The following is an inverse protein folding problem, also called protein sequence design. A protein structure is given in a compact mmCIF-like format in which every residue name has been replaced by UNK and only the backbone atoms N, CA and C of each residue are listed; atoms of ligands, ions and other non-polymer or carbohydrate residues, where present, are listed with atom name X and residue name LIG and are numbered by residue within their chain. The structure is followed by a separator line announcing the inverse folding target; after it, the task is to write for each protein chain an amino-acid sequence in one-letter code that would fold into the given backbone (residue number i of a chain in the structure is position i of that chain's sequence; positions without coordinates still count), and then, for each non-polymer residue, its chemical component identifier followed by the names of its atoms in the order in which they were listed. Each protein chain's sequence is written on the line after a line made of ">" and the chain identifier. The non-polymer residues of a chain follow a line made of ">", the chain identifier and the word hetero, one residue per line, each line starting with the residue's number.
data_IF_520525450231
#
_entry.id   IF_520525450231
#
_cell.length_a   1.000
_cell.length_b   1.000
_cell.length_c   1.000
_cell.angle_alpha   90.00
_cell.angle_beta   90.00
_cell.angle_gamma   90.00
#
_symmetry.space_group_name_H-M   'P 1'
#
loop_
_entity.id
_entity.type
_entity.pdbx_description
1 polymer ?
#
# COMPACT_ATOMS: atom_id res chain seq x y z
N UNK A 1 -14.61 34.57 9.08
CA UNK A 1 -14.12 34.45 7.23
C UNK A 1 -12.96 35.25 7.36
N UNK A 2 -12.56 34.61 6.00
CA UNK A 2 -11.32 34.35 5.55
C UNK A 2 -11.71 35.86 4.66
N UNK A 3 -12.72 36.47 4.03
CA UNK A 3 -12.95 37.26 3.52
C UNK A 3 -12.32 38.83 4.56
N UNK A 4 -12.87 38.40 5.75
CA UNK A 4 -12.73 39.68 5.87
C UNK A 4 -11.25 39.93 7.21
N UNK A 5 -10.75 38.52 6.77
CA UNK A 5 -9.16 38.62 6.91
C UNK A 5 -8.82 39.67 5.72
N UNK A 6 -8.69 39.12 5.04
CA UNK A 6 -8.33 39.80 3.68
C UNK A 6 -8.53 41.06 3.63
N UNK A 7 -9.85 41.75 3.96
CA UNK A 7 -10.06 43.34 3.97
C UNK A 7 -9.40 43.83 5.19
N UNK A 8 -9.13 43.25 6.06
CA UNK A 8 -8.06 44.02 7.06
C UNK A 8 -6.95 43.92 6.84
N UNK A 9 -6.61 42.91 5.71
CA UNK A 9 -4.76 42.85 5.06
C UNK A 9 -5.12 43.81 4.22
N UNK A 10 -5.78 44.11 3.24
CA UNK A 10 -5.94 44.73 2.23
C UNK A 10 -5.64 46.67 3.01
N UNK A 11 -6.61 47.13 4.12
CA UNK A 11 -6.66 47.90 4.70
C UNK A 11 -5.48 48.38 5.47
N UNK A 12 -5.09 47.41 6.19
CA UNK A 12 -3.42 47.56 6.91
C UNK A 12 -2.32 48.06 5.67
N UNK A 13 -2.78 47.56 4.50
CA UNK A 13 -2.21 48.35 3.45
C UNK A 13 -0.41 47.39 2.91
N UNK A 14 -1.01 46.21 3.43
CA UNK A 14 -0.41 44.62 2.97
C UNK A 14 -1.05 43.96 1.52
N UNK A 15 0.11 44.41 1.10
CA UNK A 15 0.12 43.59 -0.78
C UNK A 15 -0.20 42.00 -0.42
N UNK A 16 -0.95 41.66 -1.43
CA UNK A 16 -1.36 40.48 -1.07
C UNK A 16 -0.32 38.99 -1.22
N UNK A 17 0.83 39.49 -2.06
CA UNK A 17 1.67 38.35 -2.18
C UNK A 17 2.69 38.71 -0.64
N UNK A 18 2.65 39.67 0.15
CA UNK A 18 3.18 39.49 1.89
C UNK A 18 2.69 38.96 2.82
N UNK A 19 1.08 38.43 2.40
CA UNK A 19 0.48 37.56 3.58
C UNK A 19 -0.57 36.36 3.01
N UNK A 20 0.05 35.38 2.94
CA UNK A 20 -0.88 34.31 2.88
C UNK A 20 -1.87 33.80 3.51
N UNK A 21 -3.43 34.61 3.24
CA UNK A 21 -4.36 34.73 4.05
C UNK A 21 -4.92 33.25 4.37
N UNK A 22 -4.85 32.32 3.52
CA UNK A 22 -5.00 30.51 3.75
C UNK A 22 -3.98 30.43 5.26
N UNK A 23 -2.90 30.65 4.55
CA UNK A 23 -1.86 30.27 5.87
C UNK A 23 -2.35 30.71 7.43
N UNK A 24 -2.50 32.11 7.08
CA UNK A 24 -2.98 33.43 8.26
C UNK A 24 -4.20 32.71 9.07
N UNK A 25 -5.06 32.12 8.23
CA UNK A 25 -5.93 31.34 8.65
C UNK A 25 -6.12 30.03 9.54
N UNK A 26 -5.30 29.47 8.76
CA UNK A 26 -4.76 28.83 9.59
C UNK A 26 -3.86 28.29 10.70
N UNK A 27 -3.48 29.68 10.98
CA UNK A 27 -2.40 30.38 12.13
C UNK A 27 -2.73 30.54 13.21
N UNK A 28 -3.79 31.45 12.63
CA UNK A 28 -4.81 32.23 13.78
C UNK A 28 -5.80 31.54 14.32
N UNK A 29 -5.97 30.15 13.70
CA UNK A 29 -6.67 29.38 14.50
C UNK A 29 -5.47 28.17 14.78
N UNK A 30 -5.15 28.33 16.40
CA UNK A 30 -3.89 27.57 16.65
C UNK A 30 -3.80 25.83 16.80
N UNK A 31 -5.69 25.81 16.22
CA UNK A 31 -5.44 23.44 16.31
C UNK A 31 -6.51 22.83 15.38
N UNK A 32 -6.98 24.20 14.89
CA UNK A 32 -7.83 24.17 13.38
C UNK A 32 -7.84 24.37 12.26
N UNK A 33 -8.86 24.03 11.17
CA UNK A 33 -8.72 24.32 9.82
C UNK A 33 -9.74 25.21 9.84
N UNK A 34 -10.12 26.33 9.02
CA UNK A 34 -10.57 27.33 8.80
C UNK A 34 -11.98 26.92 8.61
N UNK A 35 -12.52 27.10 9.51
CA UNK A 35 -13.99 26.28 9.44
C UNK A 35 -14.61 26.12 7.89
N UNK A 36 -14.80 25.07 7.77
CA UNK A 36 -15.09 24.36 6.64
C UNK A 36 -16.55 25.81 5.20
N UNK A 37 -17.33 25.53 6.22
CA UNK A 37 -18.95 26.44 5.82
C UNK A 37 -18.47 28.12 5.89
N UNK A 38 -17.48 28.68 6.32
CA UNK A 38 -17.20 29.57 6.92
C UNK A 38 -16.20 30.54 5.88
N UNK A 39 -15.62 29.64 5.25
CA UNK A 39 -14.46 29.69 4.89
C UNK A 39 -14.30 29.36 2.83
N UNK A 40 -15.33 28.39 2.71
CA UNK A 40 -15.49 27.63 1.32
C UNK A 40 -15.80 29.25 0.51
N UNK A 41 -16.44 30.05 0.21
CA UNK A 41 -16.53 31.05 -0.88
C UNK A 41 -15.50 31.81 -1.01
N UNK A 42 -14.19 32.20 0.12
CA UNK A 42 -13.15 32.42 -0.33
C UNK A 42 -12.83 31.77 -1.34
N UNK A 43 -12.36 30.47 -0.85
CA UNK A 43 -11.46 29.08 -1.36
C UNK A 43 -12.31 29.33 -3.04
N UNK A 44 -13.28 29.42 -3.40
CA UNK A 44 -14.38 29.27 -4.59
C UNK A 44 -13.50 30.05 -5.35
N UNK A 45 -13.39 31.01 -4.82
CA UNK A 45 -12.66 32.45 -5.34
C UNK A 45 -11.15 32.04 -5.78
N UNK A 46 -10.48 31.09 -4.68
CA UNK A 46 -8.87 31.08 -4.71
C UNK A 46 -8.61 29.37 -4.79
N UNK A 47 -8.89 28.90 -6.31
CA UNK A 47 -8.89 27.23 -6.41
C UNK A 47 -7.31 26.79 -6.23
N UNK A 48 -6.64 28.04 -6.93
CA UNK A 48 -5.06 27.74 -6.78
C UNK A 48 -4.54 27.16 -5.57
N UNK A 49 -5.12 27.99 -4.38
CA UNK A 49 -4.60 27.57 -3.17
C UNK A 49 -4.97 26.08 -2.88
N UNK A 50 -6.50 25.14 -3.08
CA UNK A 50 -6.49 24.52 -2.61
C UNK A 50 -5.90 23.48 -3.59
N UNK A 51 -5.37 23.66 -4.98
CA UNK A 51 -4.76 22.86 -5.73
C UNK A 51 -3.12 22.61 -5.64
N UNK A 52 -2.78 23.51 -4.87
CA UNK A 52 -1.70 23.73 -4.34
C UNK A 52 -1.56 22.54 -3.24
N UNK A 53 -2.32 22.75 -2.10
CA UNK A 53 -2.91 21.41 -0.96
C UNK A 53 -3.23 20.46 -1.07
N UNK A 54 -3.40 19.98 -1.88
CA UNK A 54 -4.18 18.50 -2.84
C UNK A 54 -2.86 17.70 -3.21
N UNK A 55 -1.56 18.74 -3.05
CA UNK A 55 -0.56 17.94 -3.55
C UNK A 55 0.71 18.14 -2.75
N UNK A 56 0.57 18.93 -1.80
CA UNK A 56 1.76 19.53 -1.00
C UNK A 56 1.93 18.69 -0.20
N UNK A 57 1.36 18.26 0.61
CA UNK A 57 1.35 16.72 1.85
C UNK A 57 0.08 16.25 2.12
N UNK A 58 0.15 14.70 2.72
CA UNK A 58 -0.93 14.41 3.68
C UNK A 58 -2.07 15.59 4.34
N UNK A 59 -1.72 16.10 5.13
CA UNK A 59 -1.78 17.17 5.80
C UNK A 59 -3.08 18.12 5.23
N UNK A 60 -1.90 18.73 4.10
CA UNK A 60 -2.20 20.04 3.26
C UNK A 60 -3.90 19.13 2.61
N UNK A 61 -3.32 18.14 2.06
CA UNK A 61 -4.72 17.36 1.72
C UNK A 61 -6.08 16.85 2.28
N UNK A 62 -6.23 17.10 3.38
CA UNK A 62 -6.87 16.57 4.37
C UNK A 62 -7.56 17.99 4.71
N UNK A 63 -6.59 19.12 4.42
CA UNK A 63 -7.49 20.37 4.93
C UNK A 63 -8.32 20.84 3.93
N UNK A 64 -7.47 20.67 2.89
CA UNK A 64 -8.45 21.14 1.22
C UNK A 64 -9.64 19.98 1.18
N UNK A 65 -9.37 18.97 1.50
CA UNK A 65 -10.55 17.84 1.11
C UNK A 65 -11.38 18.18 2.46
N UNK A 66 -11.43 18.79 3.54
CA UNK A 66 -12.37 19.13 4.38
C UNK A 66 -12.99 20.88 4.03
N UNK A 67 -12.29 21.42 3.46
CA UNK A 67 -12.91 22.94 2.83
C UNK A 67 -14.01 22.14 1.60
N UNK A 68 -13.07 21.81 0.65
CA UNK A 68 -14.43 20.87 -0.10
C UNK A 68 -15.62 20.12 -0.18
N UNK A 69 -15.88 19.78 0.90
CA UNK A 69 -16.96 19.04 1.39
C UNK A 69 -17.61 20.27 2.07
N UNK A 70 -17.57 21.08 2.05
CA UNK A 70 -18.32 22.51 2.89
C UNK A 70 -19.17 23.23 1.16
N UNK A 71 -18.41 22.44 -0.23
CA UNK A 71 -18.36 23.29 -1.26
C UNK A 71 -19.81 23.09 -1.90
N UNK A 72 -20.79 23.71 -2.50
CA UNK A 72 -21.98 23.22 -3.13
C UNK A 72 -21.81 22.10 -4.45
N UNK A 73 -20.95 22.77 -5.11
CA UNK A 73 -20.26 21.88 -6.03
C UNK A 73 -19.24 21.80 -6.46
N UNK A 74 -17.99 20.71 -7.07
CA UNK A 74 -16.96 20.38 -6.83
C UNK A 74 -16.50 21.85 -7.89
N UNK A 75 -15.37 22.22 -8.22
CA UNK A 75 -14.69 23.12 -9.07
C UNK A 75 -14.47 22.06 -10.47
N UNK A 76 -14.45 21.99 -11.54
CA UNK A 76 -14.01 20.88 -12.47
C UNK A 76 -12.20 20.97 -12.63
N UNK A 77 -11.30 22.14 -12.42
CA UNK A 77 -10.29 22.23 -12.45
C UNK A 77 -9.97 21.67 -11.35
N UNK A 78 -10.14 20.80 -9.85
CA UNK A 78 -9.72 20.13 -8.92
C UNK A 78 -10.06 18.97 -9.26
N UNK A 79 -11.01 18.15 -9.84
CA UNK A 79 -11.44 16.97 -10.38
C UNK A 79 -10.19 15.66 -10.41
N UNK A 80 -9.23 16.25 -11.27
CA UNK A 80 -8.08 15.76 -11.86
C UNK A 80 -7.03 15.26 -10.43
N UNK A 81 -6.88 16.43 -9.63
CA UNK A 81 -6.24 16.26 -8.24
C UNK A 81 -7.43 15.44 -7.06
N UNK A 82 -8.54 15.51 -7.18
CA UNK A 82 -9.27 14.48 -6.41
C UNK A 82 -9.34 13.02 -6.58
N UNK A 83 -9.26 12.97 -7.68
CA UNK A 83 -9.38 11.74 -8.29
C UNK A 83 -7.93 10.64 -8.31
N UNK A 84 -6.80 11.39 -8.56
CA UNK A 84 -5.30 11.16 -8.44
C UNK A 84 -5.23 10.43 -6.70
N UNK A 85 -5.62 11.46 -5.35
CA UNK A 85 -6.22 11.41 -4.65
C UNK A 85 -7.19 9.85 -3.77
N UNK A 86 -7.95 10.01 -4.43
CA UNK A 86 -9.06 8.93 -4.38
C UNK A 86 -8.47 7.14 -5.68
N UNK A 87 -7.58 7.49 -5.84
CA UNK A 87 -7.23 6.72 -6.61
C UNK A 87 -5.79 6.26 -5.72
N UNK A 88 -4.77 6.97 -4.71
CA UNK A 88 -4.23 6.69 -4.09
C UNK A 88 -3.64 5.60 -3.35
N UNK A 89 -2.71 5.36 -2.67
CA UNK A 89 -2.63 4.32 -1.53
C UNK A 89 -2.76 4.74 -0.16
N UNK A 90 -2.69 6.22 0.10
CA UNK A 90 -2.95 6.76 1.13
C UNK A 90 -4.04 6.66 1.88
N UNK A 91 -3.97 5.77 3.15
CA UNK A 91 -5.20 5.10 3.91
C UNK A 91 -5.75 6.45 4.64
N UNK A 92 -5.55 8.00 4.62
CA UNK A 92 -5.80 9.00 5.31
C UNK A 92 -6.64 9.88 4.31
N UNK A 93 -6.53 9.87 3.11
CA UNK A 93 -6.55 10.81 2.06
C UNK A 93 -7.58 10.27 1.22
N UNK A 94 -6.94 8.81 0.38
CA UNK A 94 -8.35 8.17 -0.24
C UNK A 94 -9.29 8.05 0.20
N UNK A 95 -10.22 7.28 1.28
CA UNK A 95 -11.14 7.05 1.35
C UNK A 95 -12.12 8.48 1.56
N UNK A 96 -11.70 9.89 1.98
CA UNK A 96 -12.05 11.11 2.24
C UNK A 96 -12.11 11.58 0.52
N UNK A 97 -11.26 11.38 -0.43
CA UNK A 97 -11.54 12.09 -1.36
C UNK A 97 -12.77 11.06 -2.22
N UNK A 98 -12.62 9.98 -2.36
CA UNK A 98 -13.35 8.82 -2.61
C UNK A 98 -14.89 9.35 -2.12
N UNK A 99 -15.20 9.46 -0.52
CA UNK A 99 -16.17 10.27 -0.10
C UNK A 99 -17.00 11.60 -0.86
N UNK A 100 -16.08 12.20 -1.13
CA UNK A 100 -16.60 13.83 -1.17
C UNK A 100 -16.84 13.40 -2.64
N UNK A 101 -16.06 12.62 -4.18
CA UNK A 101 -16.92 12.34 -5.22
C UNK A 101 -17.99 11.97 -5.22
N UNK A 102 -18.33 11.32 -4.19
CA UNK A 102 -19.46 10.28 -4.09
C UNK A 102 -20.56 11.37 -3.86
N UNK A 103 -20.14 11.75 -2.92
CA UNK A 103 -21.38 12.93 -2.37
C UNK A 103 -21.76 13.96 -3.52
N UNK A 104 -20.59 14.11 -4.56
CA UNK A 104 -21.31 14.81 -5.35
C UNK A 104 -21.49 14.34 -6.82
N UNK A 105 -21.64 13.25 -6.56
CA UNK A 105 -22.10 12.18 -7.68
C UNK A 105 -20.96 12.08 -8.96
N UNK A 106 -19.90 12.34 -9.28
CA UNK A 106 -18.76 12.32 -9.86
C UNK A 106 -17.62 11.07 -9.94
N UNK A 107 -17.77 10.16 -8.51
CA UNK A 107 -17.29 9.11 -8.26
C UNK A 107 -17.12 7.94 -9.66
N UNK A 108 -18.45 7.77 -10.13
CA UNK A 108 -18.21 6.46 -11.43
C UNK A 108 -17.40 7.31 -12.49
N UNK A 109 -18.26 8.70 -13.15
CA UNK A 109 -17.83 8.84 -14.28
C UNK A 109 -15.66 8.69 -14.34
N UNK A 110 -15.25 9.06 -13.07
CA UNK A 110 -13.50 9.67 -13.09
C UNK A 110 -13.43 8.43 -12.74
N UNK A 111 -13.63 7.47 -11.85
CA UNK A 111 -13.36 5.90 -12.15
C UNK A 111 -13.37 4.85 -13.45
N UNK A 112 -14.34 5.21 -14.14
CA UNK A 112 -14.15 4.92 -15.72
C UNK A 112 -13.01 5.53 -16.40
N UNK A 113 -12.77 7.11 -16.12
CA UNK A 113 -12.03 7.68 -17.00
C UNK A 113 -10.54 7.22 -16.82
N UNK A 114 -10.46 6.78 -15.49
CA UNK A 114 -8.91 6.19 -15.08
C UNK A 114 -8.97 4.51 -15.45
N UNK A 115 -9.23 3.84 -15.98
CA UNK A 115 -9.14 2.76 -16.72
C UNK A 115 -8.40 2.78 -17.84
N UNK A 116 -8.59 4.42 -18.48
CA UNK A 116 -7.83 4.81 -19.72
C UNK A 116 -6.44 5.22 -19.66
N UNK A 117 -6.03 5.70 -18.35
CA UNK A 117 -4.66 5.96 -18.38
C UNK A 117 -3.46 5.16 -18.35
N UNK A 118 -2.38 5.94 -19.23
CA UNK A 118 -1.30 5.22 -19.55
C UNK A 118 -0.79 4.54 -18.04
N UNK A 119 -0.56 5.08 -16.92
CA UNK A 119 -0.03 4.61 -16.09
C UNK A 119 -1.08 3.20 -15.37
N UNK A 120 -0.30 1.69 -15.10
CA UNK A 120 -1.07 0.79 -14.63
C UNK A 120 -1.17 0.58 -13.10
N UNK A 121 -0.95 1.94 -12.44
CA UNK A 121 -1.45 1.73 -11.37
C UNK A 121 -2.43 2.43 -11.14
N UNK A 122 -2.57 3.50 -12.31
CA UNK A 122 -3.85 4.56 -11.82
C UNK A 122 -5.13 3.18 -12.10
N UNK A 123 -4.84 2.79 -13.42
CA UNK A 123 -5.73 1.79 -13.84
C UNK A 123 -6.10 0.55 -12.88
N UNK A 124 -5.41 0.42 -12.01
CA UNK A 124 -5.83 -0.42 -10.76
C UNK A 124 -6.66 0.36 -9.98
N UNK A 125 -6.29 1.21 -9.11
CA UNK A 125 -6.71 1.87 -8.65
C UNK A 125 -8.30 2.71 -9.11
N UNK A 126 -8.32 2.94 -10.42
CA UNK A 126 -9.62 2.87 -11.12
C UNK A 126 -10.52 1.52 -10.75
N UNK A 127 -9.95 0.39 -10.97
CA UNK A 127 -10.65 -0.71 -10.92
C UNK A 127 -11.25 -0.95 -9.69
N UNK A 128 -10.41 -1.12 -8.84
CA UNK A 128 -10.32 -0.84 -6.90
C UNK A 128 -11.58 0.43 -6.32
N UNK A 129 -11.75 1.18 -7.32
CA UNK A 129 -12.48 1.96 -6.89
C UNK A 129 -14.14 2.19 -7.41
N UNK A 130 -14.15 1.74 -8.52
CA UNK A 130 -15.40 1.09 -9.38
C UNK A 130 -16.07 -0.18 -8.48
N UNK A 131 -15.21 -0.93 -8.26
CA UNK A 131 -15.88 -1.80 -7.26
C UNK A 131 -16.34 -1.42 -5.91
N UNK A 132 -15.80 -0.40 -5.19
CA UNK A 132 -15.98 0.29 -3.88
C UNK A 132 -17.36 1.08 -3.92
N UNK A 133 -17.41 1.69 -5.66
CA UNK A 133 -18.90 2.29 -6.05
C UNK A 133 -19.99 1.55 -5.98
N UNK A 134 -19.87 0.05 -6.41
CA UNK A 134 -20.63 -1.07 -6.71
C UNK A 134 -21.66 -1.21 -7.79
N UNK A 135 -21.19 -0.02 -8.57
CA UNK A 135 -21.98 0.04 -9.42
C UNK A 135 -21.98 -1.34 -10.58
N UNK A 136 -22.96 -1.89 -11.37
CA UNK A 136 -22.66 -2.49 -12.11
C UNK A 136 -22.48 -1.82 -13.84
N UNK A 137 -22.35 -0.89 -13.73
CA UNK A 137 -22.60 -0.11 -15.10
C UNK A 137 -21.14 -0.36 -15.27
N UNK A 138 -20.59 -0.36 -14.51
CA UNK A 138 -18.99 -0.18 -14.59
C UNK A 138 -18.25 -1.36 -15.86
N UNK A 139 -18.94 -2.43 -15.63
CA UNK A 139 -18.45 -3.68 -16.06
C UNK A 139 -17.83 -4.06 -17.56
N UNK A 140 -18.99 -3.34 -18.43
CA UNK A 140 -18.16 -3.07 -20.05
C UNK A 140 -16.84 -2.36 -19.78
N UNK A 141 -16.75 -1.19 -19.04
CA UNK A 141 -15.58 -0.88 -19.14
C UNK A 141 -13.93 -1.06 -18.75
N UNK A 142 -14.42 -1.79 -17.71
CA UNK A 142 -13.58 -2.79 -17.07
C UNK A 142 -12.91 -3.95 -17.64
N UNK A 143 -13.92 -4.74 -18.67
CA UNK A 143 -14.08 -5.78 -19.82
C UNK A 143 -13.23 -5.05 -20.71
N UNK A 144 -13.86 -3.99 -21.36
CA UNK A 144 -12.82 -3.45 -22.52
C UNK A 144 -11.36 -2.86 -22.18
N UNK A 145 -11.04 -2.37 -20.96
CA UNK A 145 -9.95 -2.63 -20.32
C UNK A 145 -8.91 -3.63 -19.78
N UNK A 146 -9.66 -4.66 -19.28
CA UNK A 146 -8.91 -5.91 -19.39
C UNK A 146 -8.36 -6.41 -20.66
N UNK A 147 -8.95 -6.46 -21.43
CA UNK A 147 -8.70 -7.60 -22.52
C UNK A 147 -7.27 -6.60 -23.16
N UNK A 148 -7.19 -5.16 -22.95
CA UNK A 148 -5.32 -4.60 -23.52
C UNK A 148 -4.68 -4.55 -22.46
N UNK A 149 -5.04 -4.92 -21.10
CA UNK A 149 -4.04 -4.99 -20.03
C UNK A 149 -3.09 -5.58 -19.89
N UNK A 150 -2.17 -5.53 -19.68
CA UNK A 150 -0.55 -6.30 -19.89
C UNK A 150 0.33 -6.45 -18.52
N UNK A 151 -0.14 -5.41 -17.34
CA UNK A 151 0.23 -5.42 -16.06
C UNK A 151 -0.60 -6.20 -15.04
N UNK A 152 0.15 -7.52 -14.76
CA UNK A 152 -0.46 -8.50 -14.05
C UNK A 152 -1.08 -8.32 -12.86
N UNK A 153 -0.40 -7.39 -12.15
CA UNK A 153 -1.05 -6.49 -11.01
C UNK A 153 -2.44 -5.48 -11.22
N UNK A 154 -2.30 -4.91 -12.46
CA UNK A 154 -3.69 -4.32 -12.81
C UNK A 154 -4.49 -5.21 -13.41
N UNK A 155 -4.27 -6.13 -13.91
CA UNK A 155 -5.19 -7.44 -14.34
C UNK A 155 -5.93 -8.02 -13.19
N UNK A 156 -5.30 -8.51 -12.30
CA UNK A 156 -5.64 -8.93 -10.98
C UNK A 156 -6.44 -7.56 -10.05
N UNK A 157 -6.51 -6.05 -10.14
CA UNK A 157 -7.44 -5.43 -9.30
C UNK A 157 -8.32 -5.15 -10.29
N UNK A 158 -8.32 -5.67 -11.39
CA UNK A 158 -9.64 -5.38 -12.76
C UNK A 158 -10.46 -6.54 -12.13
N UNK A 159 -9.96 -8.23 -12.41
CA UNK A 159 -10.82 -9.13 -12.34
C UNK A 159 -11.60 -9.04 -10.80
N UNK A 160 -10.75 -9.33 -9.59
CA UNK A 160 -11.11 -8.67 -8.39
C UNK A 160 -12.78 -7.51 -8.47
N UNK A 161 -12.48 -6.72 -9.35
CA UNK A 161 -13.95 -5.51 -9.62
C UNK A 161 -14.52 -6.19 -10.45
N UNK A 162 -14.40 -7.13 -11.41
CA UNK A 162 -15.78 -7.56 -12.13
C UNK A 162 -16.28 -8.24 -10.90
N UNK A 163 -15.90 -9.51 -10.43
CA UNK A 163 -16.33 -10.43 -9.53
C UNK A 163 -17.35 -9.35 -8.49
N UNK A 164 -16.59 -8.51 -7.80
CA UNK A 164 -17.52 -7.97 -6.76
C UNK A 164 -18.78 -7.33 -7.03
N UNK A 165 -18.22 -6.45 -9.00
CA UNK A 165 -19.52 -6.33 -9.55
C UNK A 165 -20.96 -7.51 -9.75
N UNK A 166 -20.20 -8.53 -9.64
CA UNK A 166 -20.76 -10.04 -10.07
C UNK A 166 -21.33 -10.08 -11.36
N UNK A 167 -20.20 -9.85 -11.96
CA UNK A 167 -19.74 -10.26 -13.32
C UNK A 167 -18.76 -12.13 -13.41
N UNK A 168 -19.01 -12.72 -15.09
CA UNK A 168 -18.55 -14.17 -14.33
C UNK A 168 -17.19 -13.66 -15.03
N UNK A 169 -16.08 -13.66 -14.39
CA UNK A 169 -14.58 -14.15 -14.40
C UNK A 169 -14.18 -15.35 -14.94
N UNK A 170 -15.02 -16.53 -14.63
CA UNK A 170 -14.75 -17.82 -15.01
C UNK A 170 -13.66 -18.01 -16.45
N UNK A 171 -14.57 -17.43 -17.58
CA UNK A 171 -13.51 -17.69 -18.59
C UNK A 171 -11.95 -17.19 -18.59
N UNK A 172 -11.73 -15.71 -17.72
CA UNK A 172 -10.87 -15.01 -17.65
C UNK A 172 -9.58 -16.34 -16.84
N UNK A 173 -10.53 -17.10 -16.27
CA UNK A 173 -9.90 -18.41 -15.64
C UNK A 173 -9.78 -19.56 -15.93
N UNK A 174 -10.14 -19.68 -17.20
CA UNK A 174 -10.53 -21.03 -17.85
C UNK A 174 -8.27 -21.77 -17.94
N UNK A 175 -8.57 -23.40 -18.18
CA UNK A 175 -6.70 -23.60 -18.10
C UNK A 175 -6.10 -23.02 -19.16
N UNK A 176 -6.56 -22.84 -20.53
CA UNK A 176 -5.92 -22.45 -21.26
C UNK A 176 -5.18 -20.62 -21.52
N UNK A 177 -5.66 -20.16 -20.52
CA UNK A 177 -5.88 -18.28 -20.44
C UNK A 177 -5.01 -18.92 -19.16
N UNK A 178 -5.18 -19.17 -18.39
CA UNK A 178 -4.10 -19.36 -17.14
C UNK A 178 -2.22 -19.76 -17.64
N UNK A 179 -2.69 -21.10 -19.03
CA UNK A 179 -1.20 -21.21 -19.55
C UNK A 179 -0.81 -20.56 -20.19
N UNK A 180 -1.50 -19.65 -21.05
CA UNK A 180 -0.96 -18.84 -21.73
C UNK A 180 -0.96 -17.36 -21.27
N UNK A 181 -0.81 -17.15 -19.96
CA UNK A 181 -0.66 -15.97 -18.73
C UNK A 181 0.72 -16.59 -18.47
N UNK A 182 0.57 -17.89 -17.80
CA UNK A 182 2.30 -18.46 -17.23
C UNK A 182 3.22 -18.48 -17.93
N UNK A 183 2.86 -19.01 -19.80
CA UNK A 183 4.22 -19.15 -20.49
C UNK A 183 4.43 -17.64 -20.69
N UNK A 184 3.75 -16.63 -20.60
CA UNK A 184 4.21 -15.46 -20.76
C UNK A 184 5.12 -14.81 -20.13
N UNK A 185 4.57 -14.82 -18.54
CA UNK A 185 5.12 -14.18 -16.99
C UNK A 185 5.84 -14.98 -16.95
N UNK A 186 6.71 -16.11 -17.26
CA UNK A 186 7.63 -17.35 -16.42
C UNK A 186 8.92 -16.63 -17.59
N UNK A 187 8.51 -16.02 -18.97
CA UNK A 187 9.66 -15.37 -19.54
C UNK A 187 10.75 -14.34 -19.08
N UNK A 188 9.65 -13.74 -18.14
CA UNK A 188 10.61 -12.87 -17.37
C UNK A 188 11.40 -13.55 -16.04
N UNK A 189 12.88 -13.26 -15.69
CA UNK A 189 13.49 -13.81 -14.46
C UNK A 189 12.38 -13.17 -13.18
N UNK A 190 12.30 -14.40 -12.30
CA UNK A 190 12.01 -14.42 -10.76
C UNK A 190 12.94 -13.22 -10.47
N UNK A 191 12.00 -12.82 -9.19
CA UNK A 191 12.94 -12.04 -8.32
C UNK A 191 14.05 -12.74 -7.61
N UNK A 192 14.91 -12.12 -7.59
CA UNK A 192 16.05 -12.67 -6.40
C UNK A 192 15.51 -13.38 -4.97
N UNK A 193 14.43 -12.65 -4.45
CA UNK A 193 13.87 -12.46 -3.32
C UNK A 193 13.02 -13.78 -3.06
N UNK A 194 13.11 -14.58 -4.25
CA UNK A 194 12.41 -15.89 -4.29
C UNK A 194 13.38 -16.96 -4.67
N UNK A 195 14.75 -16.52 -4.80
CA UNK A 195 15.60 -17.79 -5.16
C UNK A 195 15.90 -18.86 -3.87
N UNK A 196 15.09 -19.08 -2.77
CA UNK A 196 15.21 -19.84 -1.85
C UNK A 196 14.22 -20.61 -1.90
N UNK A 197 13.31 -20.74 -2.86
CA UNK A 197 11.87 -21.94 -2.96
C UNK A 197 12.39 -22.26 -4.64
N UNK A 198 12.60 -23.81 -4.71
CA UNK A 198 12.67 -24.53 -5.43
C UNK A 198 11.39 -24.31 -6.59
N UNK A 199 11.47 -23.36 -7.04
CA UNK A 199 9.80 -23.89 -8.41
C UNK A 199 10.08 -25.09 -9.14
N UNK A 200 10.87 -25.89 -9.69
CA UNK A 200 10.58 -27.09 -9.95
C UNK A 200 10.46 -28.48 -9.17
N UNK A 201 10.77 -28.30 -8.09
CA UNK A 201 9.95 -29.12 -6.99
C UNK A 201 8.28 -29.23 -6.47
N UNK A 202 7.91 -28.18 -6.98
CA UNK A 202 6.53 -27.54 -6.81
C UNK A 202 5.43 -29.07 -6.99
N UNK A 203 4.59 -29.34 -6.09
CA UNK A 203 3.78 -30.87 -6.40
C UNK A 203 2.90 -30.22 -7.47
N UNK A 204 2.78 -31.62 -8.29
CA UNK A 204 1.30 -31.94 -9.27
C UNK A 204 0.52 -31.72 -8.15
N UNK A 205 -0.32 -31.27 -9.50
CA UNK A 205 -1.90 -30.77 -8.61
C UNK A 205 -2.79 -30.85 -9.71
N UNK A 206 -4.28 -31.17 -9.21
CA UNK A 206 -5.66 -31.31 -10.17
C UNK A 206 -6.40 -30.20 -10.20
N UNK A 207 -7.40 -30.08 -10.74
CA UNK A 207 -8.25 -28.89 -11.36
C UNK A 207 -9.76 -29.39 -10.13
N UNK A 208 -10.10 -28.65 -9.85
CA UNK A 208 -11.51 -29.23 -9.14
C UNK A 208 -12.58 -30.53 -9.50
N UNK A 209 -12.02 -30.48 -11.64
CA UNK A 209 -12.49 -31.46 -12.05
C UNK A 209 -11.85 -32.69 -12.35
N UNK A 210 -11.02 -32.92 -11.56
CA UNK A 210 -9.71 -33.96 -11.24
C UNK A 210 -9.17 -33.97 -12.47
N UNK A 211 -8.98 -33.07 -13.24
CA UNK A 211 -8.13 -33.07 -14.09
C UNK A 211 -6.84 -32.02 -13.94
N UNK A 212 -5.25 -32.86 -14.56
CA UNK A 212 -4.15 -32.46 -14.20
C UNK A 212 -3.72 -31.03 -14.59
N UNK A 213 -3.09 -30.28 -14.01
CA UNK A 213 -2.70 -28.98 -14.01
C UNK A 213 -1.49 -29.07 -14.63
N UNK A 214 -1.20 -27.99 -15.98
CA UNK A 214 -0.03 -28.03 -16.24
C UNK A 214 1.11 -27.27 -15.25
N UNK A 215 2.12 -27.36 -15.14
CA UNK A 215 3.30 -27.17 -14.01
C UNK A 215 3.79 -26.06 -14.25
N UNK A 216 3.67 -25.49 -15.48
CA UNK A 216 3.73 -24.03 -15.38
C UNK A 216 3.09 -23.13 -15.23
N UNK A 217 1.39 -23.04 -14.75
CA UNK A 217 0.98 -22.61 -14.34
C UNK A 217 1.27 -22.22 -12.36
N UNK A 218 0.75 -23.54 -11.64
CA UNK A 218 1.41 -23.10 -10.49
C UNK A 218 2.97 -22.43 -10.57
N UNK A 219 3.69 -23.02 -11.10
CA UNK A 219 4.98 -21.94 -11.10
C UNK A 219 5.01 -20.71 -11.27
N UNK A 220 4.11 -20.13 -12.21
CA UNK A 220 4.13 -18.81 -12.97
C UNK A 220 2.87 -18.56 -11.45
N UNK A 221 1.86 -19.00 -10.87
CA UNK A 221 1.15 -18.59 -9.38
C UNK A 221 1.86 -17.91 -8.61
N UNK A 222 3.34 -18.57 -8.02
CA UNK A 222 3.98 -19.05 -7.20
C UNK A 222 4.90 -17.27 -7.25
N UNK A 223 5.42 -17.33 -8.73
CA UNK A 223 6.44 -15.71 -9.16
C UNK A 223 4.97 -15.08 -8.92
N UNK A 224 4.02 -14.97 -9.99
CA UNK A 224 2.96 -13.59 -9.24
C UNK A 224 2.75 -13.45 -7.83
N UNK A 225 2.62 -14.25 -6.68
CA UNK A 225 2.33 -14.25 -5.43
C UNK A 225 3.57 -13.38 -5.13
N UNK A 226 4.65 -13.60 -5.34
CA UNK A 226 6.11 -12.17 -4.98
C UNK A 226 5.74 -11.55 -5.62
N UNK A 227 5.56 -11.30 -6.72
CA UNK A 227 4.94 -9.64 -7.45
C UNK A 227 3.78 -9.07 -6.87
N UNK A 228 2.89 -9.50 -6.63
CA UNK A 228 1.54 -8.92 -5.89
C UNK A 228 1.99 -8.29 -4.56
N UNK A 229 2.59 -8.84 -3.57
CA UNK A 229 3.22 -8.10 -2.46
C UNK A 229 2.09 -8.15 -1.96
N UNK A 230 1.14 -8.99 -2.02
CA UNK A 230 0.27 -9.60 -0.66
C UNK A 230 -0.16 -10.44 0.06
N UNK A 231 0.56 -10.12 1.40
CA UNK A 231 1.35 -11.04 2.17
C UNK A 231 -0.40 -11.83 3.07
N UNK A 232 -1.37 -11.57 2.96
CA UNK A 232 -2.39 -12.59 3.57
C UNK A 232 -2.89 -13.12 2.52
N UNK A 233 -2.43 -12.86 1.46
CA UNK A 233 -2.72 -14.22 -0.12
C UNK A 233 -4.23 -13.93 -0.02
N UNK A 234 -5.02 -13.17 0.31
CA UNK A 234 -6.10 -12.74 -0.57
C UNK A 234 -6.64 -12.06 -1.85
N UNK A 235 -7.63 -12.26 -2.65
CA UNK A 235 -7.44 -11.93 -4.46
C UNK A 235 -7.23 -12.89 -4.93
N UNK A 236 -6.37 -12.27 -5.85
CA UNK A 236 -6.13 -13.14 -7.44
C UNK A 236 -5.54 -14.52 -6.55
N UNK A 237 -4.86 -14.59 -5.58
CA UNK A 237 -3.80 -15.99 -5.63
C UNK A 237 -4.85 -16.99 -4.88
N UNK A 238 -5.38 -16.11 -3.61
CA UNK A 238 -6.87 -16.52 -3.38
C UNK A 238 -7.40 -17.68 -4.75
N UNK A 239 -8.28 -16.77 -5.41
CA UNK A 239 -9.10 -17.14 -6.20
C UNK A 239 -8.68 -18.33 -7.08
N UNK A 240 -6.99 -18.20 -7.46
CA UNK A 240 -6.54 -19.32 -8.23
C UNK A 240 -6.85 -20.62 -7.50
N UNK A 241 -6.42 -20.38 -6.28
CA UNK A 241 -6.14 -22.13 -5.20
C UNK A 241 -7.61 -22.73 -5.29
N UNK A 242 -8.52 -21.72 -5.24
CA UNK A 242 -9.95 -22.00 -5.28
C UNK A 242 -10.47 -22.91 -6.61
N UNK A 243 -9.71 -23.14 -7.44
CA UNK A 243 -9.73 -24.00 -8.81
C UNK A 243 -9.20 -25.10 -8.51
N UNK A 244 -8.30 -25.41 -7.65
CA UNK A 244 -8.00 -26.40 -7.52
C UNK A 244 -8.65 -27.74 -6.24
N UNK A 245 -8.51 -28.73 -6.84
CA UNK A 245 -9.73 -29.64 -5.53
C UNK A 245 -8.47 -28.97 -4.10
N UNK A 246 -9.19 -29.78 -3.20
CA UNK A 246 -8.55 -29.49 -1.73
C UNK A 246 -7.45 -30.10 -1.76
N UNK A 247 -7.14 -31.24 -1.78
CA UNK A 247 -5.92 -31.85 -1.60
C UNK A 247 -4.76 -31.21 -2.26
N UNK A 248 -5.28 -30.99 -3.54
CA UNK A 248 -3.95 -30.34 -4.50
C UNK A 248 -3.75 -28.91 -3.75
N UNK A 249 -4.69 -27.93 -3.50
CA UNK A 249 -4.90 -26.67 -2.79
C UNK A 249 -3.93 -27.15 -1.75
N UNK A 250 -4.00 -27.91 -0.86
CA UNK A 250 -3.38 -28.40 0.63
C UNK A 250 -2.00 -28.80 0.33
N UNK A 251 -1.54 -29.20 -0.33
CA UNK A 251 -0.46 -30.30 -0.91
C UNK A 251 0.45 -28.94 -1.07
N UNK A 252 0.17 -28.06 -2.03
CA UNK A 252 0.68 -26.71 -2.43
C UNK A 252 1.03 -25.60 -1.45
N UNK A 253 0.59 -25.58 -0.87
CA UNK A 253 0.21 -24.86 0.57
C UNK A 253 1.26 -25.36 1.53
N UNK A 254 1.05 -26.31 1.85
CA UNK A 254 1.96 -27.41 2.80
C UNK A 254 3.43 -27.28 2.15
N UNK A 255 3.73 -27.44 0.92
CA UNK A 255 5.02 -27.35 -0.13
C UNK A 255 5.54 -25.68 0.51
N UNK A 256 4.80 -24.71 -0.07
CA UNK A 256 5.11 -23.88 0.12
C UNK A 256 5.91 -23.48 2.44
N UNK A 257 5.21 -23.42 2.82
CA UNK A 257 4.88 -23.39 4.23
C UNK A 257 6.26 -24.32 4.84
N UNK A 258 6.55 -25.39 4.53
CA UNK A 258 7.59 -26.65 4.63
C UNK A 258 8.85 -26.01 4.02
N UNK A 259 8.61 -25.74 3.17
CA UNK A 259 9.95 -24.62 2.29
C UNK A 259 10.76 -23.65 2.85
N UNK A 260 9.14 -22.58 3.26
CA UNK A 260 9.82 -21.76 4.37
C UNK A 260 10.50 -21.69 5.92
N UNK A 261 9.72 -22.95 6.35
CA UNK A 261 10.32 -23.59 7.39
C UNK A 261 11.63 -23.72 7.32
N UNK A 262 12.17 -24.77 6.06
CA UNK A 262 13.62 -25.40 5.72
C UNK A 262 14.65 -24.26 5.75
N UNK A 263 14.11 -23.08 5.01
CA UNK A 263 14.65 -21.81 4.88
C UNK A 263 14.91 -20.68 6.05
N UNK A 264 14.39 -20.49 6.61
CA UNK A 264 14.34 -19.96 7.61
C UNK A 264 14.84 -20.30 8.81
N UNK A 265 14.84 -22.07 9.14
CA UNK A 265 15.55 -22.53 10.27
C UNK A 265 16.93 -23.05 9.52
N UNK A 266 17.67 -22.98 8.64
CA UNK A 266 18.64 -22.86 8.11
C UNK A 266 19.45 -22.24 8.73
N UNK A 267 20.56 -23.43 9.09
CA UNK A 267 21.81 -22.68 10.09
C UNK A 267 23.12 -22.52 9.36
N UNK A 268 23.77 -21.31 9.46
CA UNK A 268 25.43 -21.11 8.81
C UNK A 268 26.05 -22.49 8.87
N UNK A 269 26.77 -22.62 7.99
CA UNK A 269 27.84 -23.61 7.92
C UNK A 269 28.72 -23.52 9.05
N UNK A 270 29.07 -24.38 8.98
CA UNK A 270 30.33 -24.55 10.11
C UNK A 270 31.55 -23.32 9.57
N UNK A 271 31.98 -23.61 8.48
CA UNK A 271 33.00 -22.49 7.95
C UNK A 271 32.05 -21.06 7.76
N UNK A 272 31.25 -20.82 8.11
CA UNK A 272 30.05 -19.35 8.05
C UNK A 272 30.69 -19.15 9.28
N UNK A 273 29.86 -19.71 10.60
CA UNK A 273 30.23 -19.57 11.94
C UNK A 273 31.77 -19.60 12.36
N UNK A 274 32.27 -19.68 11.92
CA UNK A 274 34.06 -19.75 11.83
C UNK A 274 34.42 -18.76 11.72
N UNK A 275 34.50 -18.05 10.05
CA UNK A 275 34.36 -17.40 9.59
C UNK A 275 34.21 -16.04 10.28
N UNK A 276 32.71 -15.74 11.10
CA UNK A 276 31.81 -14.70 11.50
C UNK A 276 32.48 -14.79 13.49
N UNK A 277 32.84 -16.21 13.65
CA UNK A 277 33.50 -16.10 14.93
C UNK A 277 35.27 -15.43 14.94
N UNK A 278 35.67 -15.73 13.98
CA UNK A 278 37.25 -15.26 13.50
C UNK A 278 36.94 -13.26 13.99
N UNK A 279 35.99 -12.60 12.77
CA UNK A 279 35.34 -11.48 12.46
C UNK A 279 35.24 -11.03 13.95
N UNK A 280 34.64 -11.25 14.76
CA UNK A 280 33.48 -10.53 15.83
C UNK A 280 34.15 -10.87 17.38
N UNK A 281 34.58 -12.69 17.25
CA UNK A 281 34.32 -13.38 18.35
C UNK A 281 35.60 -12.22 19.38
N UNK A 282 36.62 -12.04 18.76
CA UNK A 282 38.25 -11.41 19.62
C UNK A 282 37.24 -10.31 20.04
N UNK A 283 36.75 -9.33 19.54
CA UNK A 283 36.03 -8.15 20.15
C UNK A 283 34.76 -8.47 20.81
N UNK A 284 33.98 -9.24 21.09
CA UNK A 284 33.13 -9.76 21.83
C UNK A 284 33.73 -9.99 23.04
N UNK A 285 34.54 -10.98 22.82
CA UNK A 285 35.43 -11.19 24.31
C UNK A 285 36.06 -10.44 24.88
N UNK A 286 36.80 -9.46 24.94
CA UNK A 286 37.09 -8.40 24.29
C UNK A 286 36.24 -7.51 25.64
N UNK A 287 35.19 -7.12 25.36
CA UNK A 287 33.91 -6.35 25.36
C UNK A 287 33.34 -7.32 26.40
N UNK A 288 33.28 -8.88 26.70
CA UNK A 288 33.01 -9.27 27.57
C UNK A 288 33.94 -9.33 28.78
N UNK A 289 34.94 -8.88 28.43
CA UNK A 289 36.10 -8.98 29.55
C UNK A 289 35.91 -7.80 30.14
N UNK A 290 35.52 -6.70 29.71
CA UNK A 290 35.60 -5.46 30.12
C UNK A 290 34.16 -5.15 31.45
N UNK A 291 33.40 -5.69 30.68
CA UNK A 291 32.44 -5.63 31.55
C UNK A 291 32.55 -6.35 32.80
N UNK A 292 32.70 -7.75 32.29
CA UNK A 292 33.37 -8.44 33.82
C UNK A 292 34.20 -7.13 35.32
N UNK A 293 35.07 -6.76 34.56
CA UNK A 293 36.03 -6.22 34.99
C UNK A 293 35.25 -4.66 35.64
N UNK A 294 34.39 -4.33 35.01
CA UNK A 294 32.87 -2.72 35.35
C UNK A 294 32.88 -3.47 36.49
N UNK A 295 31.94 -4.82 36.22
CA UNK A 295 31.24 -5.47 37.21
C UNK A 295 31.55 -5.65 38.47
N UNK A 296 32.85 -6.04 38.25
CA UNK A 296 33.51 -6.50 39.70
C UNK A 296 34.30 -5.36 40.90
N UNK A 297 34.87 -4.18 40.17
CA UNK A 297 34.98 -3.03 40.64
C UNK A 297 33.28 -2.34 41.10
N UNK A 298 32.08 -2.29 40.62
CA UNK A 298 31.31 -1.21 41.44
C UNK A 298 30.74 -2.54 42.46
N UNK A 299 30.71 -3.73 42.41
CA UNK A 299 30.92 -4.88 43.33
C UNK A 299 31.67 -4.36 44.40
N UNK A 300 32.94 -4.17 44.45
CA UNK A 300 33.75 -3.75 45.41
C UNK A 300 33.71 -2.49 45.71
N UNK A 301 33.10 -1.46 45.24
CA UNK A 301 33.05 -0.19 45.78
C UNK A 301 31.72 -0.14 46.21
N UNK A 302 30.62 -1.01 46.14
CA UNK A 302 29.24 -1.07 47.15
C UNK A 302 29.77 -2.12 48.33
N UNK A 303 30.32 -2.72 48.32
CA UNK A 303 30.97 -3.33 49.42
C UNK A 303 31.69 -2.54 50.40
N UNK A 304 32.69 -1.63 49.48
CA UNK A 304 33.66 -0.27 50.25
C UNK A 304 32.37 0.70 51.18
N UNK A 305 31.37 1.04 50.35
CA UNK A 305 30.64 1.81 51.01
C UNK A 305 29.59 0.94 51.73
N UNK A 306 29.14 -0.03 52.23
CA UNK A 306 28.88 -0.90 53.44
C UNK A 306 29.77 -1.11 54.64
N UNK A 307 30.50 -0.91 54.25
CA UNK A 307 31.77 -1.24 55.21
C UNK A 307 32.49 0.32 56.09
N UNK A 308 32.45 1.08 55.59
CA UNK A 308 32.89 2.35 56.02
C UNK A 308 31.89 2.53 56.42
N UNK A 309 30.40 2.91 56.61
CA UNK A 309 29.21 3.37 57.41
C UNK A 309 28.97 2.19 58.53
N UNK A 310 30.14 2.06 59.61
CA UNK A 310 29.75 1.92 60.90
C UNK A 310 30.76 2.48 61.98
N UNK A 311 30.20 3.32 62.81
CA UNK A 311 31.08 3.69 64.46
C UNK A 311 32.12 4.63 64.20
N UNK A 312 32.25 5.87 64.72
CA UNK A 312 32.82 6.04 66.00
C UNK A 312 31.84 6.52 67.37
N UNK A 313 32.10 5.73 68.48
CA UNK A 313 32.10 6.36 69.61
C UNK A 313 30.89 6.73 69.96
#
# INVERSE_FOLDING_TARGET
>A
DLRAIQEAVERAGFLRERVDVAQFGRLSSYWAVPRPEASWPWFAEHQDVLQTWLTASASDAVDALAILDAFPALPPRLLSSLANLAASTSRTTRPRAQALLAKHGVAFELAVQGLADGKGEVRAAAASWLASVGDAQGIPALRASLKKERSEVTRAAMLAALETLGDDISPDLAPNVLLAEAKAGLKAKASAALAWLSLDLLPAVTWADGTEVDPQIVRWWVVLADKLKVPDGSGLIDRYLSLLDADSATALGRFALSSWIAHDTKHPTEDESRAHAALVGLQRWQNSQDWLRRARQQTIEHSVHRGAGNYPG
#
